data_IF_858262267679
#
_entry.id   IF_858262267679
#
_cell.length_a   1.000
_cell.length_b   1.000
_cell.length_c   1.000
_cell.angle_alpha   90.00
_cell.angle_beta   90.00
_cell.angle_gamma   90.00
#
_symmetry.space_group_name_H-M   'P 1'
#
loop_
_entity.id
_entity.type
_entity.pdbx_description
1 polymer ?
#
# COMPACT_ATOMS: atom_id res chain seq x y z
N UNK A 1 -9.65 11.95 -8.84
CA UNK A 1 -10.80 12.67 -7.69
C UNK A 1 -12.26 12.45 -7.60
N UNK A 2 -12.53 11.76 -8.78
CA UNK A 2 -14.25 11.98 -8.95
C UNK A 2 -14.49 10.62 -9.05
N UNK A 3 -14.67 10.19 -7.99
CA UNK A 3 -15.46 8.80 -7.98
C UNK A 3 -14.92 7.61 -8.23
N UNK A 4 -13.48 7.41 -8.23
CA UNK A 4 -12.72 6.32 -9.22
C UNK A 4 -12.66 5.76 -10.11
N UNK A 5 -12.95 6.81 -11.03
CA UNK A 5 -13.29 6.36 -12.55
C UNK A 5 -12.20 5.63 -13.78
N UNK A 6 -11.23 6.26 -13.20
CA UNK A 6 -10.22 5.18 -13.71
C UNK A 6 -9.81 4.23 -13.35
N UNK A 7 -9.57 3.83 -12.29
CA UNK A 7 -9.77 2.35 -11.73
C UNK A 7 -10.72 1.81 -11.75
N UNK A 8 -11.82 2.30 -11.95
CA UNK A 8 -13.12 1.32 -12.48
C UNK A 8 -12.91 0.84 -14.01
N UNK A 9 -12.90 2.12 -14.81
CA UNK A 9 -12.93 1.86 -15.98
C UNK A 9 -11.99 0.64 -16.43
N UNK A 10 -10.30 0.59 -15.57
CA UNK A 10 -9.46 -0.30 -16.02
C UNK A 10 -9.91 -1.29 -15.57
N UNK A 11 -10.57 -1.65 -14.08
CA UNK A 11 -10.44 -2.92 -13.76
C UNK A 11 -12.17 -3.53 -14.59
N UNK A 12 -12.81 -3.00 -15.29
CA UNK A 12 -13.91 -3.14 -16.19
C UNK A 12 -13.25 -4.08 -17.23
N UNK A 13 -11.83 -3.43 -18.16
CA UNK A 13 -11.55 -3.67 -18.88
C UNK A 13 -10.65 -4.66 -19.06
N UNK A 14 -10.33 -4.57 -18.39
CA UNK A 14 -9.24 -6.13 -17.96
C UNK A 14 -9.46 -7.00 -16.99
N UNK A 15 -10.91 -7.62 -17.27
CA UNK A 15 -11.47 -8.63 -15.80
C UNK A 15 -10.68 -9.86 -16.38
N UNK A 16 -10.00 -10.25 -17.15
CA UNK A 16 -9.14 -11.38 -17.48
C UNK A 16 -8.33 -11.54 -17.35
N UNK A 17 -6.98 -10.43 -16.27
CA UNK A 17 -5.87 -10.08 -15.88
C UNK A 17 -6.17 -9.75 -14.32
N UNK A 18 -7.22 -9.81 -13.84
CA UNK A 18 -7.14 -9.65 -12.20
C UNK A 18 -6.33 -10.91 -11.87
N UNK A 19 -6.43 -11.68 -12.21
CA UNK A 19 -6.14 -13.08 -11.70
C UNK A 19 -4.27 -13.19 -11.67
N UNK A 20 -4.38 -12.03 -12.50
CA UNK A 20 -2.71 -12.16 -12.47
C UNK A 20 -1.56 -10.96 -12.14
N UNK A 21 -2.67 -10.03 -11.09
CA UNK A 21 -2.14 -9.36 -10.38
C UNK A 21 -1.85 -9.92 -9.01
N UNK A 22 -0.34 -9.78 -8.53
CA UNK A 22 0.18 -10.27 -7.76
C UNK A 22 -0.60 -8.93 -6.38
N UNK A 23 0.06 -8.11 -6.07
CA UNK A 23 -0.44 -7.17 -5.65
C UNK A 23 -0.43 -5.59 -6.07
N UNK A 24 -1.94 -5.03 -5.50
CA UNK A 24 -1.73 -3.42 -5.78
C UNK A 24 -0.86 -2.63 -4.97
N UNK A 25 -0.27 -1.64 -4.63
CA UNK A 25 -0.13 -0.64 -4.15
C UNK A 25 -0.51 0.64 -4.23
N UNK A 26 -1.78 1.03 -3.35
CA UNK A 26 -2.43 2.31 -3.27
C UNK A 26 -1.70 3.10 -2.27
N UNK A 27 -1.23 4.12 -2.56
CA UNK A 27 -0.85 5.35 -1.61
C UNK A 27 -1.35 6.73 -1.57
N UNK A 28 -2.37 7.19 -1.10
CA UNK A 28 -2.96 8.39 -0.75
C UNK A 28 -2.35 9.15 0.57
N UNK A 29 -1.91 8.69 1.58
CA UNK A 29 -1.57 9.03 2.96
C UNK A 29 -1.16 10.15 3.06
N UNK A 30 -0.53 10.65 2.26
CA UNK A 30 0.59 12.01 2.14
C UNK A 30 1.81 11.53 2.26
N UNK A 31 2.66 12.34 2.85
CA UNK A 31 3.77 12.04 3.06
C UNK A 31 4.60 11.06 4.17
N UNK A 32 3.84 10.83 4.84
CA UNK A 32 4.29 10.01 6.13
C UNK A 32 4.60 8.67 5.73
N UNK A 33 6.15 8.49 6.13
CA UNK A 33 6.69 7.42 5.92
C UNK A 33 6.07 5.98 6.06
N UNK A 34 6.21 4.86 5.53
CA UNK A 34 5.85 3.20 5.64
C UNK A 34 6.66 3.29 7.05
N UNK A 35 5.89 2.18 7.74
CA UNK A 35 6.35 1.95 8.74
C UNK A 35 6.11 0.22 8.81
N UNK A 36 5.65 -0.22 8.06
CA UNK A 36 5.42 -1.86 7.86
C UNK A 36 4.10 -2.24 7.09
N UNK A 37 3.73 -3.63 7.57
CA UNK A 37 3.23 -3.70 6.55
C UNK A 37 2.45 -4.97 7.13
N UNK A 38 0.64 -4.74 7.41
CA UNK A 38 0.07 -6.35 7.83
C UNK A 38 -0.52 -7.16 6.56
N UNK A 39 0.35 -8.14 7.06
CA UNK A 39 -0.31 -8.89 5.71
C UNK A 39 -0.93 -10.60 6.19
N UNK A 40 -1.82 -11.52 5.07
CA UNK A 40 -2.54 -12.29 5.67
C UNK A 40 -1.02 -13.48 5.91
N UNK A 41 -1.44 -14.23 6.55
CA UNK A 41 -0.28 -15.86 7.09
C UNK A 41 0.06 -16.09 5.87
N UNK A 42 -0.64 -16.53 4.74
CA UNK A 42 -0.29 -16.94 3.53
C UNK A 42 0.83 -16.11 2.69
N UNK A 43 1.10 -14.80 2.73
CA UNK A 43 1.93 -14.03 2.34
C UNK A 43 2.79 -13.84 3.55
N UNK A 44 3.04 -13.88 5.00
CA UNK A 44 3.46 -13.60 5.24
C UNK A 44 5.18 -13.32 4.96
N UNK A 45 5.71 -14.72 4.89
CA UNK A 45 7.17 -15.05 4.86
C UNK A 45 7.81 -14.48 3.15
N UNK A 46 6.68 -14.66 2.39
CA UNK A 46 7.19 -13.65 1.26
C UNK A 46 7.74 -11.99 2.05
N UNK A 47 6.92 -11.90 2.34
CA UNK A 47 6.97 -9.97 2.79
C UNK A 47 8.20 -10.23 3.76
N UNK A 48 8.33 -11.10 4.88
CA UNK A 48 9.74 -10.87 5.55
C UNK A 48 10.74 -11.31 4.80
N UNK A 49 10.88 -11.59 3.58
CA UNK A 49 11.84 -11.81 2.97
C UNK A 49 12.28 -10.45 2.13
N UNK A 50 11.71 -10.13 1.15
CA UNK A 50 11.34 -9.32 0.19
C UNK A 50 11.40 -7.51 1.42
N UNK A 51 10.93 -7.27 2.39
CA UNK A 51 11.27 -6.45 3.32
C UNK A 51 12.56 -6.45 4.29
N UNK A 52 13.48 -7.43 4.23
CA UNK A 52 14.40 -7.67 5.13
C UNK A 52 15.61 -6.03 4.74
N UNK A 53 15.63 -6.32 3.22
CA UNK A 53 16.77 -4.92 2.59
C UNK A 53 16.30 -3.77 3.72
N UNK A 54 15.33 -3.11 3.92
CA UNK A 54 14.32 -2.00 4.11
C UNK A 54 14.61 -1.72 5.56
N UNK A 55 15.13 -2.67 6.49
CA UNK A 55 15.77 -2.18 8.03
C UNK A 55 17.50 -1.67 8.01
N UNK A 56 18.11 -2.18 6.65
CA UNK A 56 19.15 -1.77 6.61
C UNK A 56 19.30 0.12 5.83
N UNK A 57 18.61 0.15 5.69
CA UNK A 57 18.15 1.42 4.89
C UNK A 57 18.51 3.04 5.50
N UNK A 58 17.45 2.56 6.51
CA UNK A 58 17.29 3.82 7.71
C UNK A 58 17.04 3.24 9.02
N UNK A 59 18.00 2.89 9.86
CA UNK A 59 17.95 2.16 10.82
C UNK A 59 17.07 3.01 11.83
N UNK A 60 16.74 4.29 11.63
CA UNK A 60 16.31 4.88 12.46
C UNK A 60 14.82 5.02 12.19
N UNK A 61 14.61 4.81 10.83
CA UNK A 61 12.99 4.61 10.78
C UNK A 61 12.14 3.03 10.88
N UNK A 62 11.90 2.90 11.96
CA UNK A 62 11.03 1.30 12.21
C UNK A 62 10.18 0.85 10.54
N UNK A 63 10.78 -0.69 10.82
CA UNK A 63 9.50 -1.34 9.45
C UNK A 63 9.05 -2.21 10.11
N UNK A 64 7.97 -3.16 10.05
CA UNK A 64 7.77 -4.12 10.46
C UNK A 64 6.37 -4.91 9.78
N UNK A 65 6.24 -6.33 9.06
CA UNK A 65 5.93 -7.32 8.62
C UNK A 65 5.16 -7.87 9.96
N UNK A 66 3.70 -7.64 9.85
CA UNK A 66 2.87 -8.07 10.63
C UNK A 66 1.63 -9.32 10.47
N UNK A 67 1.80 -9.98 10.85
CA UNK A 67 0.82 -11.40 10.16
C UNK A 67 -0.86 -10.42 10.98
N UNK A 68 -1.65 -10.84 9.89
CA UNK A 68 -2.94 -9.91 10.00
C UNK A 68 -3.67 -10.61 9.32
N UNK A 69 -4.92 -10.02 9.12
CA UNK A 69 -6.31 -10.74 8.51
C UNK A 69 -6.85 -12.40 8.74
N UNK A 70 -8.04 -12.64 8.35
CA UNK A 70 -8.66 -12.02 7.08
C UNK A 70 -9.02 -10.41 7.26
N UNK A 71 -8.82 -10.16 5.90
CA UNK A 71 -9.43 -8.96 5.71
C UNK A 71 -11.31 -8.72 5.31
N UNK A 72 -11.70 -7.62 5.95
CA UNK A 72 -12.89 -7.55 5.16
C UNK A 72 -12.83 -7.52 3.99
N UNK A 73 -13.65 -8.15 2.35
CA UNK A 73 -13.91 -7.84 1.43
C UNK A 73 -15.01 -6.98 1.02
N UNK A 74 -14.65 -5.40 0.75
CA UNK A 74 -15.74 -4.81 0.59
C UNK A 74 -16.48 -4.72 -0.66
N UNK A 75 -18.18 -4.17 -0.12
CA UNK A 75 -19.02 -5.02 -1.40
C UNK A 75 -19.54 -3.98 -2.60
N UNK A 76 -18.82 -2.67 -2.13
CA UNK A 76 -18.35 -2.06 -3.20
C UNK A 76 -16.95 -0.95 -3.33
N UNK A 77 -16.54 -0.62 -4.57
CA UNK A 77 -15.41 0.64 -4.50
C UNK A 77 -15.49 1.84 -3.25
N UNK A 78 -15.02 1.89 -2.36
CA UNK A 78 -15.09 3.42 -1.57
C UNK A 78 -13.94 4.06 -0.98
N UNK A 79 -13.08 4.70 -0.95
CA UNK A 79 -12.36 5.84 -0.23
C UNK A 79 -11.30 5.79 -1.48
N UNK A 80 -10.79 4.58 -1.63
CA UNK A 80 -9.50 4.62 -2.49
C UNK A 80 -9.18 3.81 -3.82
N UNK A 81 -8.60 3.91 -4.94
CA UNK A 81 -8.27 2.88 -5.81
C UNK A 81 -8.59 1.88 -5.32
N UNK A 82 -7.69 1.25 -4.47
CA UNK A 82 -7.47 0.15 -4.19
C UNK A 82 -8.71 -0.60 -3.65
N UNK A 83 -9.88 0.32 -3.27
CA UNK A 83 -10.84 -0.61 -2.82
C UNK A 83 -11.41 -1.19 -4.53
N UNK A 84 -11.55 -0.60 -5.22
CA UNK A 84 -11.77 -1.23 -6.88
C UNK A 84 -11.38 -2.73 -6.64
N UNK A 85 -10.16 -2.56 -6.89
CA UNK A 85 -9.37 -3.97 -7.00
C UNK A 85 -9.74 -5.28 -6.00
N UNK A 86 -10.14 -4.34 -4.35
CA UNK A 86 -10.57 -5.49 -3.72
C UNK A 86 -11.82 -5.92 -3.53
N UNK A 87 -12.08 -5.18 -3.90
CA UNK A 87 -13.67 -5.60 -4.80
C UNK A 87 -13.93 -7.25 -5.55
N UNK A 88 -13.19 -7.21 -6.23
CA UNK A 88 -12.68 -8.28 -7.63
C UNK A 88 -11.86 -9.48 -7.05
N UNK A 89 -11.48 -9.06 -5.19
CA UNK A 89 -10.22 -10.13 -4.28
C UNK A 89 -9.21 -10.26 -5.24
N UNK A 90 -8.61 -9.07 -5.79
CA UNK A 90 -7.31 -8.80 -5.91
C UNK A 90 -6.51 -8.01 -5.02
N UNK A 91 -5.61 -8.71 -4.57
CA UNK A 91 -4.68 -8.24 -3.23
C UNK A 91 -3.93 -6.80 -3.27
N UNK A 92 -4.79 -6.13 -2.23
CA UNK A 92 -4.32 -4.66 -2.10
C UNK A 92 -3.56 -4.42 -0.73
N UNK A 93 -2.79 -5.04 -0.35
CA UNK A 93 -2.20 -4.55 0.72
C UNK A 93 -1.31 -3.45 0.87
N UNK A 94 -1.57 -2.58 1.69
CA UNK A 94 -1.21 -1.37 1.82
C UNK A 94 -0.12 -1.25 2.62
N UNK A 95 0.51 0.14 2.73
CA UNK A 95 1.60 0.24 3.92
C UNK A 95 1.04 0.99 5.39
N UNK A 96 1.68 0.39 6.31
CA UNK A 96 1.24 1.54 7.39
C UNK A 96 1.81 3.04 7.70
N UNK A 97 1.32 3.61 7.87
CA UNK A 97 2.01 4.88 7.62
C UNK A 97 2.45 5.69 9.10
N UNK A 98 3.52 6.39 9.95
CA UNK A 98 3.14 7.17 10.94
C UNK A 98 4.40 7.98 10.67
N UNK A 99 4.12 9.16 11.36
CA UNK A 99 4.93 10.13 11.79
C UNK A 99 5.66 9.79 12.86
N UNK A 100 6.82 9.59 12.54
CA UNK A 100 8.20 8.73 13.03
C UNK A 100 8.42 10.18 14.20
N UNK A 101 9.17 11.18 13.36
CA UNK A 101 9.48 12.17 13.83
C UNK A 101 8.65 13.56 14.62
N UNK A 102 7.77 13.17 14.55
CA UNK A 102 6.91 14.26 15.15
C UNK A 102 6.37 15.66 14.51
N UNK A 103 6.31 15.42 12.95
CA UNK A 103 6.10 16.84 12.13
C UNK A 103 4.71 17.33 12.28
N UNK A 104 4.23 16.39 13.07
CA UNK A 104 2.61 16.57 13.23
C UNK A 104 1.84 17.06 12.03
N UNK A 105 2.44 16.10 10.89
CA UNK A 105 1.61 16.24 9.78
C UNK A 105 0.08 15.68 9.48
N UNK A 106 -0.75 16.33 9.87
CA UNK A 106 -2.31 15.94 9.48
C UNK A 106 -3.00 16.06 8.20
N UNK A 107 -3.10 14.79 7.94
CA UNK A 107 -3.97 14.94 6.19
C UNK A 107 -5.20 15.75 6.16
N UNK A 108 -5.92 15.10 7.26
CA UNK A 108 -7.41 15.87 7.48
C UNK A 108 -7.23 17.34 7.07
N UNK A 109 -6.23 18.21 7.39
CA UNK A 109 -6.70 19.58 6.82
C UNK A 109 -6.20 20.24 5.33
N UNK A 110 -5.61 18.78 4.50
CA UNK A 110 -4.74 19.02 3.25
C UNK A 110 -5.83 18.29 2.50
N UNK A 111 -6.49 17.05 2.88
CA UNK A 111 -7.36 16.33 1.88
C UNK A 111 -8.50 17.27 1.20
N UNK A 112 -8.75 16.98 -0.32
CA UNK A 112 -9.39 17.82 -0.86
C UNK A 112 -9.57 19.61 -1.01
N UNK A 113 -8.27 20.18 -0.49
CA UNK A 113 -8.51 21.07 0.25
C UNK A 113 -7.21 21.98 -0.42
N UNK A 114 -7.41 22.95 -0.12
CA UNK A 114 -6.47 24.15 -1.52
C UNK A 114 -5.18 24.34 -0.53
N UNK A 115 -5.32 23.74 0.96
CA UNK A 115 -4.25 23.43 1.55
C UNK A 115 -3.06 22.63 1.36
N UNK A 116 -3.57 21.71 0.48
CA UNK A 116 -2.88 20.52 -0.23
C UNK A 116 -1.77 21.33 -1.39
N UNK A 117 -0.50 21.73 -0.82
CA UNK A 117 0.15 22.80 -1.02
C UNK A 117 1.56 22.09 -0.75
N UNK A 118 2.78 22.35 -2.03
CA UNK A 118 3.79 21.62 -2.37
C UNK A 118 4.63 21.85 -0.47
N UNK A 119 4.34 23.20 0.01
CA UNK A 119 4.76 23.32 1.40
C UNK A 119 4.51 22.29 2.43
N UNK A 120 3.50 21.43 2.77
CA UNK A 120 3.02 20.73 3.52
C UNK A 120 4.37 19.24 3.36
N UNK A 121 4.79 19.38 1.53
CA UNK A 121 5.70 18.09 1.69
C UNK A 121 6.48 18.04 2.81
N UNK A 122 7.47 16.62 2.91
CA UNK A 122 8.06 16.70 4.11
C UNK A 122 9.22 15.75 3.41
N UNK A 123 10.48 15.97 2.68
CA UNK A 123 11.10 15.25 1.70
C UNK A 123 11.68 13.98 1.88
N UNK A 124 12.35 14.24 3.58
CA UNK A 124 12.95 13.12 4.10
C UNK A 124 12.00 11.95 4.18
N UNK A 125 10.75 12.10 4.04
CA UNK A 125 9.42 11.20 4.24
C UNK A 125 9.64 10.62 2.75
N UNK A 126 9.34 11.60 2.15
CA UNK A 126 8.69 11.01 0.98
C UNK A 126 10.31 10.47 0.08
N UNK A 127 11.67 10.63 0.26
CA UNK A 127 12.69 9.84 0.03
C UNK A 127 12.74 8.47 0.61
N UNK A 128 12.34 8.30 1.60
CA UNK A 128 12.38 6.92 2.43
C UNK A 128 11.28 6.38 1.83
N UNK A 129 9.98 7.10 1.78
CA UNK A 129 9.10 6.11 1.07
C UNK A 129 9.32 5.41 0.07
N UNK A 130 9.70 6.39 -1.29
CA UNK A 130 10.12 6.23 -2.74
C UNK A 130 10.90 4.90 -2.56
N UNK A 131 11.93 5.20 -1.58
CA UNK A 131 12.69 3.92 -1.65
C UNK A 131 12.24 2.72 -0.83
N UNK A 132 11.49 2.66 0.09
CA UNK A 132 10.93 1.30 0.24
C UNK A 132 9.79 1.07 -0.36
N UNK A 133 8.79 1.50 -1.07
CA UNK A 133 7.95 1.56 -1.77
C UNK A 133 8.35 0.44 -2.94
N UNK A 134 9.67 1.46 -3.73
CA UNK A 134 10.60 0.50 -4.85
C UNK A 134 11.09 -0.86 -4.41
N UNK A 135 11.84 -1.01 -3.22
CA UNK A 135 12.27 -2.36 -2.79
C UNK A 135 11.01 -3.36 -2.74
N UNK A 136 10.00 -2.83 -2.05
CA UNK A 136 8.72 -3.94 -1.72
C UNK A 136 8.32 -4.36 -3.37
N UNK A 137 7.89 -2.87 -4.03
CA UNK A 137 7.64 -3.38 -5.32
C UNK A 137 8.33 -4.15 -6.00
N UNK A 138 9.64 -4.10 -6.30
CA UNK A 138 10.54 -4.67 -6.70
C UNK A 138 10.64 -6.24 -6.54
N UNK A 139 10.71 -6.52 -4.75
CA UNK A 139 10.64 -7.73 -4.64
C UNK A 139 9.35 -8.77 -5.05
N UNK A 140 7.74 -8.11 -4.86
CA UNK A 140 6.80 -8.76 -5.03
C UNK A 140 6.79 -9.19 -6.68
N UNK A 141 7.38 -7.92 -7.50
CA UNK A 141 7.90 -8.41 -8.95
C UNK A 141 9.00 -9.68 -9.31
N UNK A 142 9.76 -9.85 -8.49
CA UNK A 142 10.61 -10.59 -8.79
C UNK A 142 10.38 -12.08 -7.83
N UNK A 143 9.24 -12.55 -7.62
CA UNK A 143 8.85 -13.81 -7.09
C UNK A 143 8.55 -14.77 -8.09
N UNK A 144 9.01 -15.81 -8.13
CA UNK A 144 8.77 -17.14 -8.50
C UNK A 144 7.14 -17.19 -9.06
N UNK A 145 6.49 -16.78 -8.11
CA UNK A 145 5.02 -17.17 -7.62
C UNK A 145 4.19 -15.78 -7.51
N UNK A 146 2.75 -15.88 -8.10
CA UNK A 146 2.21 -14.96 -7.35
C UNK A 146 2.01 -14.65 -5.42
N UNK A 147 1.53 -13.74 -5.47
CA UNK A 147 1.21 -13.64 -3.63
C UNK A 147 0.31 -14.83 -3.34
N UNK A 148 -0.33 -15.60 -2.69
CA UNK A 148 -0.99 -16.46 -1.92
C UNK A 148 -2.73 -15.48 -2.01
N UNK A 149 -3.67 -15.61 -2.25
CA UNK A 149 -5.14 -15.03 -2.11
C UNK A 149 -5.65 -15.80 -0.88
N UNK A 150 -4.73 -16.92 -0.37
CA UNK A 150 -5.52 -17.92 1.18
C UNK A 150 -5.84 -17.31 1.96
N UNK A 151 -6.52 -17.29 2.69
CA UNK A 151 -6.61 -16.29 3.97
C UNK A 151 -6.59 -14.79 3.71
N UNK A 152 -7.12 -14.25 2.10
CA UNK A 152 -7.08 -12.93 2.34
C UNK A 152 -7.93 -12.34 2.46
N UNK A 153 -9.36 -12.49 2.71
CA UNK A 153 -10.47 -11.74 3.01
C UNK A 153 -11.74 -12.97 2.91
N UNK A 154 -12.51 -12.02 4.09
CA UNK A 154 -13.45 -12.97 4.95
C UNK A 154 -14.53 -12.56 3.75
#
# INVERSE_FOLDING_TARGET
EFGLLGSTAWVKANKDKLDKISNLFNRDGGPTPPVGLNVPKAMYQDFVKICAPVKKIRPDYPFEVKEAGPFTKPAKPAGTDASVFAVEAVPAIAFNEKDIKGYNFNYGEIWHTERDTYSKSIPEYQEHAATVIAIVTLGVANLDHLLSREGLYK
#
